data_IF_461726430046
#
_entry.id   IF_461726430046
#
_cell.length_a   1.000
_cell.length_b   1.000
_cell.length_c   1.000
_cell.angle_alpha   90.00
_cell.angle_beta   90.00
_cell.angle_gamma   90.00
#
_symmetry.space_group_name_H-M   'P 1'
#
loop_
_entity.id
_entity.type
_entity.pdbx_description
1 polymer ?
#
# COMPACT_ATOMS: atom_id res chain seq x y z
N UNK A 1 -11.80 24.67 18.33
CA UNK A 1 -11.43 23.73 17.70
C UNK A 1 -12.05 22.57 17.66
N UNK A 2 -12.96 22.12 16.82
CA UNK A 2 -13.24 20.82 17.35
C UNK A 2 -12.79 20.18 17.67
N UNK A 3 -13.97 19.41 18.62
CA UNK A 3 -12.84 17.97 19.54
C UNK A 3 -13.30 17.02 18.86
N UNK A 4 -13.89 16.72 17.73
CA UNK A 4 -13.79 15.59 16.59
C UNK A 4 -12.89 15.65 15.37
N UNK A 5 -12.52 17.29 15.20
CA UNK A 5 -11.38 17.08 14.41
C UNK A 5 -9.90 16.96 14.80
N UNK A 6 -9.40 17.56 16.27
CA UNK A 6 -8.60 17.03 16.68
C UNK A 6 -8.52 14.99 17.03
N UNK A 7 -9.49 14.55 17.10
CA UNK A 7 -9.29 13.36 17.50
C UNK A 7 -9.20 12.39 16.27
N UNK A 8 -9.59 13.44 14.79
CA UNK A 8 -9.34 12.45 13.71
C UNK A 8 -7.89 12.82 13.02
N UNK A 9 -7.63 13.44 13.97
CA UNK A 9 -6.05 14.29 13.50
C UNK A 9 -5.11 13.22 13.98
N UNK A 10 -5.22 13.05 15.32
CA UNK A 10 -4.62 11.81 16.21
C UNK A 10 -4.78 10.69 15.81
N UNK A 11 -5.99 10.25 15.38
CA UNK A 11 -6.03 8.43 14.93
C UNK A 11 -5.31 8.49 13.79
N UNK A 12 -5.27 9.76 12.64
CA UNK A 12 -4.58 8.81 11.70
C UNK A 12 -2.80 9.30 11.84
N UNK A 13 -2.63 10.35 12.60
CA UNK A 13 -1.23 10.36 12.94
C UNK A 13 -0.27 9.27 13.36
N UNK A 14 -1.79 8.51 14.65
CA UNK A 14 -1.26 7.93 15.56
C UNK A 14 -1.59 6.54 14.41
N UNK A 15 -1.93 5.86 13.25
CA UNK A 15 -1.90 5.10 12.78
C UNK A 15 -0.86 5.52 11.36
N UNK A 16 -0.46 6.25 11.29
CA UNK A 16 1.44 6.92 10.74
C UNK A 16 2.44 6.40 11.36
N UNK A 17 2.42 6.89 12.99
CA UNK A 17 3.66 6.92 13.83
C UNK A 17 4.12 5.34 14.31
N UNK A 18 2.87 4.96 14.37
CA UNK A 18 2.72 3.71 14.99
C UNK A 18 3.63 2.39 14.30
N UNK A 19 3.00 2.51 12.82
CA UNK A 19 4.17 1.50 11.82
C UNK A 19 5.39 2.02 11.89
N UNK A 20 5.74 3.24 11.67
CA UNK A 20 7.08 3.21 11.74
C UNK A 20 7.80 3.14 12.77
N UNK A 21 7.18 3.35 14.10
CA UNK A 21 7.42 3.09 15.29
C UNK A 21 8.15 1.53 15.39
N UNK A 22 7.19 0.62 14.87
CA UNK A 22 7.53 -0.78 14.94
C UNK A 22 8.53 -1.31 14.08
N UNK A 23 8.57 -0.81 13.15
CA UNK A 23 9.90 -0.97 12.08
C UNK A 23 10.91 -0.56 12.84
N UNK A 24 11.37 0.24 13.18
CA UNK A 24 12.30 1.30 13.86
C UNK A 24 12.63 -0.08 15.11
N UNK A 25 11.82 -0.74 15.57
CA UNK A 25 12.27 -1.52 17.09
C UNK A 25 12.38 -2.95 16.16
N UNK A 26 11.90 -3.30 15.11
CA UNK A 26 11.44 -4.88 14.04
C UNK A 26 13.09 -4.96 13.54
N UNK A 27 13.50 -3.72 13.06
CA UNK A 27 14.47 -3.91 11.65
C UNK A 27 15.95 -4.45 12.15
N UNK A 28 16.15 -3.86 13.42
CA UNK A 28 17.79 -4.09 13.98
C UNK A 28 17.36 -5.61 14.72
N UNK A 29 15.92 -6.61 14.90
CA UNK A 29 15.92 -7.66 15.15
C UNK A 29 15.94 -8.54 14.31
N UNK A 30 15.66 -8.08 13.24
CA UNK A 30 15.55 -8.99 11.60
C UNK A 30 17.17 -9.47 11.37
N UNK A 31 17.85 -7.77 11.49
CA UNK A 31 19.24 -7.93 11.52
C UNK A 31 20.09 -8.89 11.95
N UNK A 32 19.90 -8.83 13.21
CA UNK A 32 20.60 -9.86 14.68
C UNK A 32 19.92 -11.47 13.76
N UNK A 33 18.95 -11.59 13.86
CA UNK A 33 18.35 -13.03 13.78
C UNK A 33 19.10 -13.73 12.55
N UNK A 34 18.88 -13.02 11.54
CA UNK A 34 18.91 -13.44 9.82
C UNK A 34 20.58 -12.92 9.45
N UNK A 35 21.01 -11.81 9.59
CA UNK A 35 22.27 -11.16 9.35
C UNK A 35 21.70 -10.48 8.09
N UNK A 36 22.67 -9.60 7.68
CA UNK A 36 22.92 -8.36 7.00
C UNK A 36 22.30 -8.66 6.14
N UNK A 37 22.83 -9.76 5.09
CA UNK A 37 22.76 -10.38 3.40
C UNK A 37 21.02 -10.56 3.27
N UNK A 38 20.72 -11.62 4.32
CA UNK A 38 19.20 -12.36 4.60
C UNK A 38 18.38 -11.04 4.16
N UNK A 39 18.33 -9.96 5.28
CA UNK A 39 17.90 -8.95 5.48
C UNK A 39 17.67 -7.89 4.09
N UNK A 40 18.99 -7.72 3.31
CA UNK A 40 18.93 -7.15 2.29
C UNK A 40 18.29 -8.21 1.15
N UNK A 41 18.11 -9.33 0.82
CA UNK A 41 17.13 -9.83 0.08
C UNK A 41 15.75 -9.51 0.28
N UNK A 42 15.50 -9.78 2.01
CA UNK A 42 14.16 -9.17 2.09
C UNK A 42 13.50 -7.62 1.58
N UNK A 43 15.06 -6.80 2.34
CA UNK A 43 14.03 -5.32 1.18
C UNK A 43 14.13 -5.10 0.18
N UNK A 44 14.98 -5.74 -0.64
CA UNK A 44 14.66 -6.09 -2.12
C UNK A 44 13.53 -6.38 -2.66
N UNK A 45 12.61 -7.29 -1.91
CA UNK A 45 11.77 -8.78 -2.03
C UNK A 45 10.38 -7.47 -1.77
N UNK A 46 10.60 -6.69 -0.80
CA UNK A 46 9.44 -5.90 -0.33
C UNK A 46 9.29 -4.40 -1.11
N UNK A 47 10.94 -4.12 -2.06
CA UNK A 47 11.01 -2.97 -2.89
C UNK A 47 10.27 -3.92 -3.92
N UNK A 48 10.74 -4.98 -4.29
CA UNK A 48 9.88 -5.26 -6.15
C UNK A 48 8.29 -5.39 -6.07
N UNK A 49 7.95 -6.01 -4.63
CA UNK A 49 6.53 -6.23 -4.51
C UNK A 49 5.87 -4.56 -4.60
N UNK A 50 6.34 -3.76 -3.80
CA UNK A 50 5.81 -2.42 -3.89
C UNK A 50 5.51 -1.93 -5.51
N UNK A 51 7.00 -2.06 -6.43
CA UNK A 51 6.78 -1.80 -7.78
C UNK A 51 5.75 -2.61 -8.53
N UNK A 52 5.45 -3.90 -8.04
CA UNK A 52 4.48 -4.73 -8.66
C UNK A 52 2.68 -4.44 -8.17
N UNK A 53 2.92 -3.23 -7.36
CA UNK A 53 1.69 -2.30 -7.22
C UNK A 53 1.31 -1.50 -8.36
N UNK A 54 2.11 -1.06 -9.49
CA UNK A 54 2.26 -0.57 -10.89
C UNK A 54 0.83 -1.68 -11.58
N UNK A 55 1.21 -3.12 -11.11
CA UNK A 55 -0.27 -4.33 -11.68
C UNK A 55 -1.50 -3.78 -11.21
N UNK A 56 -1.31 -3.31 -10.56
CA UNK A 56 -3.03 -2.81 -9.71
C UNK A 56 -3.83 -1.78 -11.33
N UNK A 57 -2.94 -1.43 -11.74
CA UNK A 57 -3.27 -0.49 -13.42
C UNK A 57 -4.08 0.71 -12.61
N UNK A 58 -4.17 1.22 -11.65
CA UNK A 58 -5.12 1.95 -10.91
C UNK A 58 -6.77 1.58 -10.78
N UNK A 59 -6.93 0.32 -11.38
CA UNK A 59 -7.94 -0.13 -11.02
C UNK A 59 -8.81 -0.37 -9.43
N UNK A 60 -7.93 -0.40 -8.78
CA UNK A 60 -8.24 -0.21 -7.25
C UNK A 60 -9.17 1.28 -6.63
N UNK A 61 -8.06 2.37 -6.88
CA UNK A 61 -8.33 3.81 -7.15
C UNK A 61 -10.37 4.14 -8.26
N UNK A 62 -9.75 3.38 -9.38
CA UNK A 62 -11.43 3.53 -10.26
C UNK A 62 -12.19 2.98 -9.37
N UNK A 63 -12.30 1.67 -8.87
CA UNK A 63 -13.17 0.74 -7.77
C UNK A 63 -13.76 1.38 -6.77
N UNK A 64 -12.54 2.54 -6.33
CA UNK A 64 -12.85 3.25 -4.81
C UNK A 64 -13.90 4.80 -5.50
N UNK A 65 -13.61 5.20 -6.47
CA UNK A 65 -14.68 6.16 -6.80
C UNK A 65 -15.93 5.85 -7.54
N UNK A 66 -16.21 4.52 -8.13
CA UNK A 66 -17.60 3.88 -8.17
C UNK A 66 -18.19 3.39 -7.28
N UNK A 67 -17.90 2.96 -6.55
CA UNK A 67 -18.24 2.44 -4.95
C UNK A 67 -18.60 3.80 -4.14
N UNK A 68 -17.88 4.70 -4.26
CA UNK A 68 -18.63 6.12 -3.62
C UNK A 68 -19.74 6.33 -3.98
N UNK A 69 -20.12 6.93 -5.51
CA UNK A 69 -21.09 7.01 -6.22
C UNK A 69 -22.16 5.84 -6.01
N UNK A 70 -21.60 4.95 -6.55
CA UNK A 70 -22.76 3.67 -6.04
C UNK A 70 -23.38 3.65 -4.39
N UNK A 71 -22.47 3.90 -3.67
CA UNK A 71 -23.04 4.27 -2.08
C UNK A 71 -24.13 5.13 -1.50
N UNK A 72 -23.53 5.95 -2.45
CA UNK A 72 -24.31 7.37 -2.01
C UNK A 72 -25.46 7.48 -2.60
N UNK A 73 -25.55 6.83 -3.45
CA UNK A 73 -26.96 6.59 -4.43
C UNK A 73 -27.75 5.38 -3.80
N UNK A 74 -27.17 4.95 -2.70
CA UNK A 74 -27.74 3.85 -2.06
C UNK A 74 -28.03 2.16 -3.39
N UNK A 75 -27.11 2.38 -3.95
CA UNK A 75 -27.21 1.49 -5.20
C UNK A 75 -26.78 0.35 -5.07
N UNK A 76 -26.99 -0.84 -4.12
CA UNK A 76 -26.21 -2.05 -3.62
C UNK A 76 -25.85 -3.14 -4.63
N UNK A 77 -26.55 -2.72 -6.12
CA UNK A 77 -26.30 -3.77 -6.96
C UNK A 77 -25.08 -3.22 -7.54
N UNK A 78 -25.13 -1.92 -7.58
CA UNK A 78 -23.73 -1.19 -8.50
C UNK A 78 -22.53 -1.58 -7.45
N UNK A 79 -22.65 -1.51 -6.39
CA UNK A 79 -21.53 -1.46 -4.95
C UNK A 79 -21.05 -2.99 -5.99
N UNK A 80 -22.26 -3.97 -5.53
CA UNK A 80 -21.69 -5.36 -5.41
C UNK A 80 -20.94 -5.96 -7.31
N UNK A 81 -21.59 -5.17 -8.05
CA UNK A 81 -21.07 -5.17 -9.44
C UNK A 81 -19.38 -4.69 -9.41
N UNK A 82 -19.10 -3.41 -9.05
CA UNK A 82 -17.79 -2.84 -8.81
C UNK A 82 -17.17 -3.79 -8.76
N UNK A 83 -17.51 -4.56 -7.05
CA UNK A 83 -16.45 -4.98 -6.24
C UNK A 83 -15.89 -6.22 -6.47
N UNK A 84 -16.99 -6.97 -7.52
CA UNK A 84 -16.35 -8.42 -7.73
C UNK A 84 -15.81 -8.18 -8.96
N UNK A 85 -16.27 -7.15 -9.69
CA UNK A 85 -15.42 -6.95 -11.30
C UNK A 85 -13.78 -6.40 -10.58
N UNK A 86 -14.04 -5.83 -9.45
CA UNK A 86 -12.61 -5.34 -9.58
C UNK A 86 -11.73 -6.54 -8.24
N UNK A 87 -12.25 -6.73 -8.25
CA UNK A 87 -11.40 -8.47 -7.23
C UNK A 87 -10.99 -8.96 -8.68
N UNK A 88 -11.61 -9.64 -9.07
CA UNK A 88 -11.60 -10.57 -10.30
C UNK A 88 -10.26 -10.12 -10.95
N UNK A 89 -10.45 -8.70 -11.57
CA UNK A 89 -9.71 -7.85 -12.15
C UNK A 89 -8.12 -7.93 -11.46
N UNK A 90 -7.93 -7.18 -10.73
CA UNK A 90 -7.07 -7.47 -9.76
C UNK A 90 -6.49 -8.71 -9.08
N UNK A 91 -6.84 -9.60 -8.86
CA UNK A 91 -6.74 -11.45 -8.44
C UNK A 91 -6.14 -11.63 -10.10
N UNK A 92 -7.01 -11.59 -11.23
CA UNK A 92 -6.27 -11.78 -11.93
C UNK A 92 -4.69 -11.34 -12.58
N UNK A 93 -4.63 -10.00 -12.68
CA UNK A 93 -3.42 -9.15 -13.07
C UNK A 93 -1.85 -9.36 -12.22
N UNK A 94 -2.64 -9.34 -10.51
CA UNK A 94 -2.15 -10.20 -9.46
C UNK A 94 -1.34 -11.62 -9.65
N UNK A 95 -2.19 -12.50 -10.21
CA UNK A 95 -1.73 -14.05 -10.38
C UNK A 95 -0.64 -14.21 -11.51
N UNK A 96 -0.94 -12.78 -12.88
CA UNK A 96 0.03 -12.84 -14.24
C UNK A 96 1.30 -12.55 -13.54
N UNK A 97 1.26 -11.22 -12.55
CA UNK A 97 2.42 -10.86 -12.01
C UNK A 97 3.79 -11.63 -10.81
N UNK A 98 2.31 -12.67 -10.42
CA UNK A 98 2.98 -13.27 -9.62
C UNK A 98 3.56 -14.56 -10.35
N UNK A 99 3.36 -14.70 -11.55
CA UNK A 99 3.95 -15.82 -12.29
C UNK A 99 5.20 -15.23 -13.07
N UNK A 100 5.12 -14.33 -13.55
CA UNK A 100 6.35 -13.39 -13.81
C UNK A 100 7.12 -13.15 -13.15
N UNK A 101 7.20 -12.90 -11.71
CA UNK A 101 8.19 -13.29 -10.54
C UNK A 101 8.84 -13.93 -10.23
N UNK A 102 8.01 -15.33 -10.49
CA UNK A 102 8.71 -16.66 -10.33
C UNK A 102 8.86 -17.34 -11.58
N UNK A 103 8.31 -17.16 -12.54
CA UNK A 103 9.52 -17.24 -13.67
C UNK A 103 10.78 -16.27 -13.71
N UNK A 104 10.56 -15.05 -13.34
CA UNK A 104 12.19 -14.09 -13.71
C UNK A 104 12.83 -14.26 -12.92
N UNK A 105 12.45 -14.33 -11.49
CA UNK A 105 13.44 -14.72 -10.16
C UNK A 105 13.87 -15.80 -10.70
N UNK A 106 13.42 -17.02 -10.91
CA UNK A 106 13.73 -18.51 -11.08
C UNK A 106 15.25 -18.24 -12.49
N UNK A 107 14.91 -17.49 -13.32
CA UNK A 107 15.96 -17.33 -14.37
C UNK A 107 16.88 -16.02 -13.69
N UNK A 108 16.42 -15.34 -13.03
CA UNK A 108 17.85 -14.15 -11.84
C UNK A 108 18.94 -15.04 -11.18
N UNK A 109 17.57 -16.33 -10.54
CA UNK A 109 18.89 -17.27 -9.57
C UNK A 109 19.83 -17.78 -10.41
N UNK A 110 19.28 -18.09 -11.71
CA UNK A 110 19.87 -19.49 -12.49
C UNK A 110 21.29 -18.84 -13.34
N UNK A 111 21.00 -17.01 -13.69
CA UNK A 111 22.06 -16.70 -14.09
C UNK A 111 22.85 -15.57 -13.29
N UNK A 112 22.22 -14.36 -12.81
CA UNK A 112 22.83 -13.38 -12.20
C UNK A 112 23.47 -13.32 -10.88
N UNK A 113 23.97 -14.11 -10.05
CA UNK A 113 24.04 -14.60 -8.87
C UNK A 113 25.53 -13.97 -8.70
N UNK A 114 25.71 -12.96 -7.66
CA UNK A 114 26.84 -13.22 -7.08
C UNK A 114 27.20 -13.60 -5.24
N UNK A 115 25.85 -14.25 -5.01
CA UNK A 115 25.48 -14.69 -3.59
C UNK A 115 25.84 -16.06 -2.96
N UNK A 116 26.31 -16.55 -2.25
CA UNK A 116 26.32 -17.83 -1.65
C UNK A 116 25.88 -19.02 -2.21
N UNK A 117 25.67 -20.08 -2.80
CA UNK A 117 25.12 -20.95 -2.83
C UNK A 117 24.01 -21.29 -1.65
N UNK A 118 24.13 -20.76 -0.76
CA UNK A 118 23.25 -21.91 0.09
C UNK A 118 21.78 -20.28 0.32
N UNK A 119 22.24 -19.16 0.12
CA UNK A 119 21.68 -17.96 0.10
C UNK A 119 20.77 -17.96 -1.56
N UNK A 120 21.14 -18.42 -2.18
CA UNK A 120 20.90 -18.81 -3.47
C UNK A 120 19.78 -20.21 -3.45
N UNK A 121 19.89 -21.19 -3.00
CA UNK A 121 18.93 -22.14 -2.49
C UNK A 121 17.59 -21.26 -1.99
N UNK A 122 17.84 -20.53 -0.77
CA UNK A 122 16.90 -20.17 0.45
C UNK A 122 16.22 -18.78 -0.47
N UNK A 123 16.79 -18.21 -1.53
CA UNK A 123 15.86 -17.61 -2.72
C UNK A 123 14.88 -18.09 -3.34
N UNK A 124 15.67 -19.19 -3.87
CA UNK A 124 14.84 -20.06 -4.90
C UNK A 124 13.25 -20.68 -3.99
N UNK A 125 13.58 -20.77 -2.79
CA UNK A 125 13.20 -21.95 -2.33
C UNK A 125 11.48 -20.63 -1.47
N UNK A 126 11.84 -19.40 -1.43
CA UNK A 126 11.16 -18.21 -1.38
C UNK A 126 10.18 -18.10 -2.37
N UNK A 127 10.81 -18.11 -3.79
CA UNK A 127 9.90 -17.47 -4.74
C UNK A 127 8.57 -18.08 -5.02
N UNK A 128 7.95 -19.06 -4.38
CA UNK A 128 6.63 -19.63 -4.38
C UNK A 128 5.69 -18.56 -3.61
N UNK A 129 6.40 -17.92 -2.69
CA UNK A 129 5.74 -17.38 -1.34
C UNK A 129 5.50 -15.85 -2.21
N UNK A 130 6.56 -15.33 -2.93
CA UNK A 130 6.72 -14.01 -3.39
C UNK A 130 5.64 -14.12 -4.17
N UNK A 131 5.50 -15.17 -5.36
CA UNK A 131 4.47 -15.39 -6.48
C UNK A 131 3.34 -15.28 -5.74
N UNK A 132 3.06 -16.10 -4.64
CA UNK A 132 1.54 -16.05 -3.59
C UNK A 132 1.36 -13.89 -3.22
N UNK A 133 2.31 -13.84 -2.52
CA UNK A 133 2.46 -12.39 -1.77
C UNK A 133 1.49 -11.36 -2.98
N UNK A 134 1.55 -11.44 -4.17
CA UNK A 134 1.63 -10.19 -5.36
C UNK A 134 -0.05 -10.50 -5.51
N UNK A 135 -0.90 -11.35 -5.98
CA UNK A 135 -2.03 -11.39 -5.84
C UNK A 135 -2.66 -10.81 -4.59
N UNK A 136 -2.32 -11.01 -3.42
CA UNK A 136 -3.06 -10.76 -2.19
C UNK A 136 -2.58 -9.91 -2.23
N UNK A 137 -2.31 -9.23 -2.38
CA UNK A 137 -1.53 -7.77 -2.30
C UNK A 137 -2.25 -7.16 -3.05
N UNK A 138 -2.40 -7.23 -4.40
CA UNK A 138 -3.61 -6.48 -5.41
C UNK A 138 -4.86 -6.47 -5.15
N UNK A 139 -5.83 -7.79 -4.60
CA UNK A 139 -6.89 -7.62 -4.02
C UNK A 139 -6.58 -6.55 -2.87
N UNK A 140 -6.10 -7.02 -1.68
CA UNK A 140 -5.94 -6.13 -0.59
C UNK A 140 -6.47 -4.64 -1.01
N UNK A 141 -6.14 -4.14 -2.16
CA UNK A 141 -5.88 -2.46 -2.22
C UNK A 141 -7.65 -2.57 -3.31
N UNK A 142 -7.90 -3.32 -3.39
CA UNK A 142 -9.71 -3.50 -3.91
C UNK A 142 -10.55 -2.99 -2.54
N UNK A 143 -10.50 -4.43 -1.79
CA UNK A 143 -10.57 -4.10 -0.57
C UNK A 143 -10.69 -2.88 0.09
N UNK A 144 -9.54 -2.38 0.29
CA UNK A 144 -9.12 -0.89 0.85
C UNK A 144 -10.10 0.23 0.17
N UNK A 145 -10.30 0.05 -1.13
CA UNK A 145 -10.83 0.94 -1.84
C UNK A 145 -12.56 1.01 -1.35
N UNK A 146 -12.72 -0.20 -1.62
CA UNK A 146 -14.02 -0.39 -1.24
C UNK A 146 -14.28 0.39 0.30
N UNK A 147 -13.69 -0.62 1.06
CA UNK A 147 -13.80 0.61 2.60
C UNK A 147 -13.73 1.92 2.54
N UNK A 148 -12.94 2.72 1.74
CA UNK A 148 -12.38 4.53 1.64
C UNK A 148 -13.34 5.10 0.67
N UNK A 149 -13.89 4.02 -0.21
CA UNK A 149 -15.12 3.98 -1.22
C UNK A 149 -16.93 4.93 -0.45
N UNK A 150 -17.02 3.69 1.02
CA UNK A 150 -18.04 3.40 1.50
C UNK A 150 -17.61 4.57 2.98
N UNK A 151 -16.45 5.85 2.74
CA UNK A 151 -16.36 6.66 3.77
C UNK A 151 -15.94 5.92 5.21
N UNK A 152 -15.52 4.47 5.59
CA UNK A 152 -15.23 3.64 6.26
C UNK A 152 -13.95 4.08 6.74
N UNK A 153 -13.65 5.25 6.96
CA UNK A 153 -11.82 5.08 7.18
C UNK A 153 -11.68 4.52 8.65
N UNK A 154 -12.70 4.71 9.76
CA UNK A 154 -11.97 4.00 11.08
C UNK A 154 -11.97 2.67 11.12
N UNK A 155 -12.72 1.90 10.47
CA UNK A 155 -12.60 0.57 9.88
C UNK A 155 -11.54 0.00 8.99
N UNK A 156 -10.80 0.62 8.23
CA UNK A 156 -9.65 0.83 7.34
C UNK A 156 -8.24 1.06 8.53
N UNK A 157 -8.41 2.38 9.01
CA UNK A 157 -7.57 2.18 9.28
C UNK A 157 -7.13 1.46 10.83
N UNK A 158 -8.33 0.33 11.14
CA UNK A 158 -8.06 -0.95 12.37
C UNK A 158 -7.50 -1.70 11.80
N UNK A 159 -8.14 -2.04 10.11
CA UNK A 159 -7.30 -3.08 9.62
C UNK A 159 -5.99 -3.06 9.20
N UNK A 160 -5.67 -1.45 8.80
CA UNK A 160 -4.78 -1.44 8.16
C UNK A 160 -3.30 -1.57 9.23
N UNK A 161 -3.64 -1.10 10.65
CA UNK A 161 -2.76 -0.98 11.61
C UNK A 161 -2.52 -2.48 12.45
N UNK A 162 -3.63 -3.50 12.08
CA UNK A 162 -3.72 -4.68 12.52
C UNK A 162 -2.97 -5.74 11.44
N UNK A 163 -2.95 -4.89 10.19
CA UNK A 163 -2.41 -5.83 9.12
C UNK A 163 -1.07 -5.63 9.07
N UNK A 164 -0.55 -4.39 9.52
CA UNK A 164 0.91 -3.49 10.21
C UNK A 164 1.66 -4.61 10.71
N UNK A 165 0.87 -5.03 11.56
CA UNK A 165 1.50 -5.50 13.50
C UNK A 165 1.55 -6.55 12.77
N UNK A 166 0.45 -7.79 12.10
CA UNK A 166 1.29 -8.91 11.91
C UNK A 166 2.18 -9.02 10.86
N UNK A 167 2.11 -8.51 10.02
CA UNK A 167 3.28 -8.25 8.61
C UNK A 167 4.48 -8.22 9.75
N UNK A 168 4.63 -7.33 10.65
CA UNK A 168 6.04 -6.85 11.28
C UNK A 168 6.17 -8.09 11.93
N UNK A 169 5.50 -8.54 12.58
CA UNK A 169 5.41 -9.53 13.72
C UNK A 169 5.16 -10.98 13.95
N UNK A 170 4.59 -11.52 12.89
CA UNK A 170 4.41 -12.73 12.85
C UNK A 170 5.62 -13.12 11.91
N UNK A 171 6.37 -12.83 11.16
CA UNK A 171 7.44 -13.42 10.47
C UNK A 171 8.83 -13.20 11.37
N UNK A 172 8.67 -11.94 12.11
CA UNK A 172 9.97 -11.77 13.65
C UNK A 172 10.05 -13.17 14.42
N UNK A 173 8.75 -13.32 15.08
CA UNK A 173 8.24 -14.65 15.78
C UNK A 173 8.46 -16.26 15.17
N UNK A 174 8.15 -15.83 13.50
CA UNK A 174 8.47 -17.20 12.94
C UNK A 174 10.13 -17.52 12.83
N UNK A 175 10.80 -16.35 12.78
CA UNK A 175 12.33 -16.31 12.58
C UNK A 175 12.84 -16.67 13.90
N UNK A 176 12.38 -16.83 15.17
CA UNK A 176 12.84 -16.69 16.31
C UNK A 176 12.03 -18.12 16.95
N UNK A 177 11.53 -18.76 16.49
CA UNK A 177 10.68 -19.73 16.76
C UNK A 177 11.12 -21.11 16.29
N UNK A 178 11.76 -20.83 14.99
CA UNK A 178 12.25 -21.90 14.00
C UNK A 178 13.36 -21.63 13.15
N UNK A 179 13.57 -21.93 12.53
CA UNK A 179 15.26 -21.42 11.38
C UNK A 179 14.78 -20.12 10.86
N UNK A 180 15.74 -19.78 11.58
CA UNK A 180 16.08 -18.21 10.82
C UNK A 180 16.71 -17.86 9.68
N UNK A 181 15.82 -18.43 8.37
CA UNK A 181 15.89 -18.40 7.19
C UNK A 181 14.96 -17.39 5.98
N UNK A 182 15.54 -17.35 5.35
CA UNK A 182 14.26 -16.36 4.11
C UNK A 182 13.01 -17.05 3.56
N UNK A 183 13.17 -18.38 3.75
CA UNK A 183 11.78 -19.50 2.89
C UNK A 183 10.68 -19.04 4.47
N UNK A 184 10.73 -19.36 5.99
CA UNK A 184 10.32 -19.05 7.10
C UNK A 184 10.02 -17.68 7.20
N UNK A 185 10.87 -16.84 6.75
CA UNK A 185 10.35 -15.55 7.04
C UNK A 185 9.33 -15.10 6.17
N UNK A 186 9.97 -15.01 4.74
CA UNK A 186 8.36 -14.94 3.56
C UNK A 186 7.48 -16.03 3.73
N UNK A 187 6.72 -17.03 3.97
CA UNK A 187 6.22 -17.60 4.40
C UNK A 187 5.40 -17.20 5.14
N UNK A 188 5.80 -16.38 6.19
CA UNK A 188 5.21 -16.11 7.41
C UNK A 188 4.72 -14.52 7.14
N UNK A 189 5.74 -13.72 6.35
CA UNK A 189 4.77 -12.54 6.00
C UNK A 189 3.91 -12.82 5.00
N UNK A 190 3.69 -13.90 4.35
CA UNK A 190 2.74 -13.88 2.74
C UNK A 190 1.29 -14.64 4.10
N UNK A 191 1.79 -15.44 4.84
CA UNK A 191 0.56 -16.05 5.63
C UNK A 191 0.38 -14.39 6.75
N UNK A 192 0.56 -13.52 7.62
CA UNK A 192 0.64 -12.32 7.92
C UNK A 192 -0.32 -11.76 6.66
N UNK A 193 0.11 -11.46 5.46
CA UNK A 193 -0.51 -10.78 4.52
C UNK A 193 -2.06 -11.26 4.09
N UNK A 194 -1.70 -12.75 4.16
CA UNK A 194 -3.13 -13.63 3.72
C UNK A 194 -4.71 -13.43 5.12
N UNK A 195 -3.67 -13.35 5.95
CA UNK A 195 -4.98 -12.72 7.38
C UNK A 195 -5.35 -11.42 7.14
N UNK A 196 -4.19 -10.52 7.00
CA UNK A 196 -4.82 -9.24 6.90
C UNK A 196 -5.83 -8.92 5.43
N UNK A 197 -5.21 -9.20 4.90
CA UNK A 197 -6.73 -9.46 3.65
C UNK A 197 -7.63 -10.23 3.44
N UNK A 198 -8.03 -11.13 4.42
CA UNK A 198 -8.94 -11.72 4.75
C UNK A 198 -9.82 -10.63 5.99
N UNK A 199 -9.25 -10.72 6.73
CA UNK A 199 -9.90 -9.33 7.67
C UNK A 199 -10.27 -8.45 7.19
N UNK A 200 -9.82 -7.76 6.43
CA UNK A 200 -10.17 -6.60 5.07
C UNK A 200 -11.07 -6.56 4.31
N UNK A 201 -11.38 -8.14 3.82
CA UNK A 201 -11.64 -8.22 2.79
C UNK A 201 -13.35 -8.65 3.52
N UNK A 202 -13.00 -9.45 4.59
CA UNK A 202 -14.45 -9.24 5.49
C UNK A 202 -14.90 -8.33 5.99
N UNK A 203 -14.24 -6.89 6.04
CA UNK A 203 -14.77 -5.88 6.57
C UNK A 203 -15.05 -5.07 5.32
N UNK A 204 -14.67 -5.24 3.86
CA UNK A 204 -15.43 -4.55 2.92
C UNK A 204 -16.58 -5.36 2.08
N UNK A 205 -16.58 -6.34 2.64
CA UNK A 205 -18.38 -7.51 2.19
C UNK A 205 -19.46 -6.59 3.63
N UNK A 206 -19.23 -6.77 4.81
CA UNK A 206 -19.77 -6.30 5.53
C UNK A 206 -20.28 -4.72 5.14
N UNK A 207 -19.47 -3.68 5.41
CA UNK A 207 -19.62 -1.99 4.84
C UNK A 207 -20.70 -2.53 3.89
N UNK A 208 -20.35 -2.85 2.33
CA UNK A 208 -20.92 -2.39 1.61
C UNK A 208 -22.37 -3.89 1.64
N UNK A 209 -22.39 -4.52 2.34
CA UNK A 209 -23.37 -5.43 2.22
C UNK A 209 -23.69 -6.50 1.70
N UNK A 210 -22.73 -6.96 0.89
CA UNK A 210 -22.43 -8.01 0.46
C UNK A 210 -22.50 -9.40 0.63
N UNK A 211 -23.50 -10.38 0.49
CA UNK A 211 -23.59 -11.68 0.62
C UNK A 211 -23.19 -12.84 -0.13
N UNK A 212 -23.27 -12.34 -1.60
CA UNK A 212 -22.67 -13.52 -2.63
C UNK A 212 -21.86 -13.29 -3.33
N UNK A 213 -21.05 -13.80 -3.62
CA UNK A 213 -20.05 -14.18 -4.49
C UNK A 213 -20.35 -14.03 -5.81
N UNK A 214 -19.98 -12.76 -7.10
CA UNK A 214 -20.39 -12.55 -8.04
C UNK A 214 -18.81 -12.91 -9.40
N UNK A 215 -19.19 -13.39 -10.73
CA UNK A 215 -18.77 -13.14 -10.90
C UNK A 215 -18.24 -11.66 -11.89
N UNK A 216 -16.87 -11.33 -12.43
CA UNK A 216 -16.93 -10.43 -13.51
C UNK A 216 -17.74 -9.94 -13.91
N UNK A 217 -18.19 -8.59 -14.32
CA UNK A 217 -19.15 -7.82 -15.59
C UNK A 217 -18.21 -7.29 -16.24
N UNK A 218 -18.18 -7.71 -17.70
CA UNK A 218 -17.21 -7.25 -19.26
C UNK A 218 -17.61 -5.44 -19.02
N UNK A 219 -18.73 -4.97 -18.96
CA UNK A 219 -18.95 -3.64 -19.22
C UNK A 219 -18.39 -3.08 -17.53
N UNK A 220 -18.68 -3.10 -17.03
CA UNK A 220 -17.99 -2.76 -15.45
C UNK A 220 -16.46 -3.17 -15.51
N UNK A 221 -16.05 -4.11 -15.76
CA UNK A 221 -14.35 -4.18 -16.08
C UNK A 221 -13.51 -3.29 -17.03
N UNK A 222 -14.35 -3.24 -18.17
CA UNK A 222 -14.13 -2.63 -19.20
C UNK A 222 -14.00 -0.61 -19.10
N UNK A 223 -15.28 -0.80 -18.42
CA UNK A 223 -15.03 0.95 -17.20
C UNK A 223 -14.16 1.00 -16.64
N UNK A 224 -13.67 -0.14 -15.46
CA UNK A 224 -12.65 0.04 -14.63
C UNK A 224 -11.28 0.39 -15.66
N UNK A 225 -10.94 -0.78 -15.95
CA UNK A 225 -9.99 -0.59 -16.53
C UNK A 225 -9.84 0.58 -17.47
N UNK A 226 -10.62 1.14 -18.48
CA UNK A 226 -9.96 2.49 -19.00
C UNK A 226 -9.92 3.84 -18.05
N UNK A 227 -10.69 3.89 -16.96
CA UNK A 227 -10.30 5.06 -15.58
C UNK A 227 -8.91 4.65 -15.32
N UNK A 228 -8.53 3.43 -15.13
CA UNK A 228 -7.58 2.63 -13.76
C UNK A 228 -6.66 2.72 -15.13
N UNK A 229 -6.54 2.72 -16.41
CA UNK A 229 -5.45 3.13 -17.30
C UNK A 229 -5.00 4.70 -17.60
N UNK A 230 -5.80 5.62 -17.31
CA UNK A 230 -5.40 6.58 -16.87
C UNK A 230 -4.93 6.99 -15.84
N UNK A 231 -5.26 6.21 -14.68
CA UNK A 231 -4.92 6.93 -13.26
C UNK A 231 -3.04 5.94 -13.35
N UNK A 232 -2.79 5.04 -14.20
CA UNK A 232 -1.36 4.43 -14.24
C UNK A 232 -0.50 5.43 -14.88
N UNK A 233 -1.32 6.01 -16.03
CA UNK A 233 -0.48 6.92 -16.61
C UNK A 233 -0.20 8.00 -15.64
N UNK A 234 -1.21 8.24 -15.04
CA UNK A 234 -0.62 9.86 -14.23
C UNK A 234 0.51 9.57 -12.85
N UNK A 235 -0.11 7.78 -12.31
CA UNK A 235 1.07 7.19 -11.19
C UNK A 235 2.26 6.85 -11.94
N UNK A 236 2.64 6.60 -13.20
CA UNK A 236 4.23 6.62 -14.08
C UNK A 236 4.29 7.53 -13.74
N UNK A 237 3.87 8.99 -14.57
CA UNK A 237 4.85 10.38 -14.74
C UNK A 237 5.16 10.69 -13.37
N UNK A 238 4.45 10.43 -12.42
CA UNK A 238 4.52 10.98 -11.01
C UNK A 238 6.32 9.62 -10.34
N UNK A 239 5.49 8.91 -10.98
CA UNK A 239 6.85 8.11 -10.33
C UNK A 239 8.00 7.95 -11.26
N UNK A 240 8.18 8.14 -12.34
CA UNK A 240 9.23 8.96 -13.28
C UNK A 240 9.60 9.95 -12.87
N UNK A 241 8.95 10.91 -12.57
CA UNK A 241 9.09 12.39 -11.90
C UNK A 241 9.84 12.52 -10.97
N UNK A 242 9.59 11.36 -9.85
CA UNK A 242 10.08 11.28 -9.15
C UNK A 242 11.71 10.62 -8.67
N UNK A 243 11.89 10.14 -10.01
CA UNK A 243 13.07 8.99 -10.07
C UNK A 243 13.96 9.83 -10.97
N UNK A 244 13.54 10.30 -11.81
CA UNK A 244 14.59 11.23 -12.73
C UNK A 244 15.75 12.20 -11.86
N UNK A 245 15.47 12.51 -11.13
CA UNK A 245 16.38 13.58 -10.21
C UNK A 245 17.66 12.38 -9.42
N UNK A 246 16.80 11.28 -9.06
CA UNK A 246 17.95 10.22 -8.44
C UNK A 246 18.66 9.75 -9.95
N UNK A 247 18.18 9.81 -10.51
CA UNK A 247 18.71 8.99 -12.26
C UNK A 247 19.99 10.13 -13.10
N UNK A 248 19.81 11.27 -12.68
CA UNK A 248 20.36 12.09 -13.44
C UNK A 248 21.39 12.18 -12.59
N UNK A 249 21.27 12.52 -10.87
CA UNK A 249 22.53 12.83 -9.92
C UNK A 249 23.33 11.16 -10.40
N UNK A 250 23.21 10.28 -10.63
CA UNK A 250 23.71 8.64 -10.32
C UNK A 250 24.63 8.57 -11.40
N UNK A 251 24.17 9.13 -12.73
CA UNK A 251 24.43 9.03 -14.09
C UNK A 251 25.51 9.78 -13.85
N UNK A 252 25.30 11.32 -13.85
CA UNK A 252 26.36 12.59 -13.97
C UNK A 252 27.35 12.45 -12.97
N UNK A 253 27.00 12.05 -11.52
CA UNK A 253 27.93 12.58 -10.06
C UNK A 253 28.29 11.17 -9.31
N UNK A 254 27.51 9.93 -9.69
CA UNK A 254 27.56 8.73 -9.37
C UNK A 254 26.94 8.26 -7.88
N UNK A 255 26.92 7.27 -7.11
CA UNK A 255 26.04 6.77 -6.13
C UNK A 255 26.21 7.40 -4.99
N UNK A 256 27.33 8.21 -4.36
CA UNK A 256 27.49 9.04 -3.40
C UNK A 256 26.55 10.21 -3.29
N UNK A 257 26.32 10.75 -4.35
CA UNK A 257 25.55 12.36 -4.33
C UNK A 257 24.16 11.73 -4.30
N UNK A 258 23.59 10.56 -5.46
CA UNK A 258 22.13 10.27 -5.06
C UNK A 258 21.92 10.04 -3.35
N UNK A 259 22.82 9.45 -2.26
CA UNK A 259 23.04 8.83 -1.22
C UNK A 259 22.48 10.59 -0.51
N UNK A 260 23.27 11.71 -0.54
CA UNK A 260 23.13 12.92 -0.24
C UNK A 260 21.93 13.51 -0.60
N UNK A 261 21.51 13.31 -2.06
CA UNK A 261 20.26 13.86 -2.10
C UNK A 261 19.34 13.08 -1.93
N UNK A 262 19.22 12.17 -1.75
CA UNK A 262 18.39 10.96 -0.90
C UNK A 262 17.63 11.04 0.70
N UNK A 263 18.96 11.25 1.08
CA UNK A 263 18.79 11.12 2.98
C UNK A 263 17.79 11.87 3.62
N UNK A 264 18.17 13.82 2.98
CA UNK A 264 17.52 15.00 2.79
C UNK A 264 16.12 14.73 2.57
N UNK A 265 15.37 14.21 0.75
CA UNK A 265 14.90 14.23 0.14
C UNK A 265 13.66 13.30 1.03
N UNK A 266 14.00 12.26 1.58
CA UNK A 266 13.37 10.94 2.11
C UNK A 266 12.65 11.97 3.59
N UNK A 267 13.83 12.83 4.44
CA UNK A 267 13.42 13.87 5.68
C UNK A 267 11.87 14.54 5.55
N UNK A 268 12.00 15.12 4.04
CA UNK A 268 11.35 16.17 3.63
C UNK A 268 10.01 15.30 3.28
N UNK A 269 9.53 14.53 2.68
CA UNK A 269 8.97 13.57 2.28
C UNK A 269 7.87 12.95 3.11
N UNK A 270 8.88 12.56 4.11
CA UNK A 270 8.10 12.55 5.99
C UNK A 270 7.26 13.63 6.42
N UNK A 271 8.04 14.83 6.13
CA UNK A 271 6.96 15.79 6.57
C UNK A 271 5.98 16.33 6.22
N UNK A 272 6.04 16.23 4.68
CA UNK A 272 4.69 15.96 3.86
C UNK A 272 3.72 15.06 4.71
N UNK A 273 3.61 14.38 5.39
CA UNK A 273 2.68 13.54 5.69
C UNK A 273 1.79 14.35 6.75
N UNK A 274 2.38 15.22 7.52
CA UNK A 274 1.35 15.94 8.35
C UNK A 274 0.41 16.81 6.70
N UNK A 275 0.49 17.49 6.16
CA UNK A 275 0.01 18.43 5.54
C UNK A 275 -1.20 17.51 4.75
N UNK A 276 -0.98 16.08 4.15
CA UNK A 276 -1.46 15.22 3.82
C UNK A 276 -2.44 14.56 4.76
N UNK A 277 -2.48 14.22 5.48
CA UNK A 277 -3.57 14.02 6.46
C UNK A 277 -4.26 15.27 7.10
N UNK A 278 -3.97 16.66 7.17
CA UNK A 278 -4.78 17.86 7.11
C UNK A 278 -5.88 17.75 6.11
N UNK A 279 -5.03 17.65 4.99
CA UNK A 279 -5.91 17.38 3.31
C UNK A 279 -7.05 16.94 3.30
N UNK A 280 -6.45 15.59 4.35
CA UNK A 280 -7.90 14.05 4.08
C UNK A 280 -8.61 14.81 5.10
N UNK A 281 -8.54 15.37 6.21
CA UNK A 281 -9.14 15.56 7.19
C UNK A 281 -10.44 16.87 6.87
N UNK A 282 -9.72 18.26 5.96
CA UNK A 282 -10.47 19.28 5.43
C UNK A 282 -10.92 18.94 4.33
N UNK A 283 -10.56 18.14 3.54
CA UNK A 283 -11.24 18.16 1.94
C UNK A 283 -12.58 17.50 2.24
N UNK A 284 -13.06 16.74 2.87
CA UNK A 284 -14.31 16.36 2.62
C UNK A 284 -15.40 17.35 3.70
N UNK A 285 -15.17 17.99 4.04
CA UNK A 285 -15.96 19.41 4.87
C UNK A 285 -16.13 20.54 4.30
N UNK A 286 -15.13 20.56 3.52
CA UNK A 286 -14.44 22.14 2.31
C UNK A 286 -15.48 21.42 1.07
N UNK A 287 -15.69 20.14 0.80
CA UNK A 287 -16.96 19.79 -0.29
C UNK A 287 -17.91 19.78 0.30
N UNK A 288 -18.45 19.36 1.34
CA UNK A 288 -19.90 19.46 1.57
C UNK A 288 -20.42 20.69 1.86
N UNK A 289 -19.56 22.16 2.83
CA UNK A 289 -20.35 23.43 2.78
C UNK A 289 -20.41 24.42 1.79
N UNK A 290 -20.15 23.61 0.93
CA UNK A 290 -20.83 24.78 -0.71
C UNK A 290 -19.89 26.06 -0.99
N UNK A 291 -19.97 26.65 -2.36
CA UNK A 291 -19.34 28.09 -2.51
C UNK A 291 -19.47 29.14 -1.27
N UNK A 292 -20.60 29.24 -0.52
CA UNK A 292 -20.79 30.35 0.39
C UNK A 292 -20.04 30.65 1.53
N UNK A 293 -19.49 29.39 2.00
CA UNK A 293 -18.31 29.35 3.03
C UNK A 293 -17.08 28.88 2.97
N UNK A 294 -16.48 29.03 1.68
CA UNK A 294 -14.99 28.57 1.11
C UNK A 294 -14.35 29.37 1.69
N UNK A 295 -14.22 31.08 1.86
CA UNK A 295 -13.68 32.02 2.63
C UNK A 295 -13.57 31.58 4.00
N UNK A 296 -14.30 31.37 4.62
CA UNK A 296 -14.15 31.13 6.02
C UNK A 296 -13.03 29.94 6.82
N UNK A 297 -13.80 29.23 5.79
CA UNK A 297 -12.61 27.59 6.20
C UNK A 297 -11.59 28.27 5.17
N UNK A 298 -11.34 28.21 3.92
CA UNK A 298 -9.95 28.83 4.01
C UNK A 298 -9.30 29.41 4.60
N UNK A 299 -9.34 30.48 5.79
CA UNK A 299 -9.34 31.47 6.49
C UNK A 299 -8.99 30.86 8.00
N UNK A 300 -9.84 29.65 8.09
CA UNK A 300 -9.39 29.00 9.88
C UNK A 300 -8.26 27.95 9.30
N UNK A 301 -7.90 27.21 8.01
CA UNK A 301 -7.21 26.61 7.48
C UNK A 301 -5.59 27.66 7.65
N UNK A 302 -6.06 28.44 6.77
CA UNK A 302 -4.63 29.23 6.93
C UNK A 302 -3.85 29.82 8.30
N UNK A 303 -5.14 30.07 9.78
CA UNK A 303 -4.85 30.14 10.54
C UNK A 303 -3.99 29.12 11.57
N UNK A 304 -4.75 28.13 10.97
CA UNK A 304 -4.26 26.34 11.83
C UNK A 304 -2.61 26.12 10.78
N UNK A 305 -2.45 26.17 9.77
CA UNK A 305 -1.31 25.97 8.94
C UNK A 305 -0.53 27.26 9.83
N UNK A 306 -0.41 28.02 9.67
CA UNK A 306 -0.25 29.56 10.71
C UNK A 306 0.49 29.12 12.01
N UNK A 307 -0.26 28.02 12.84
CA UNK A 307 0.00 28.23 14.00
C UNK A 307 0.53 26.66 14.32
N UNK A 308 0.67 25.62 13.19
CA UNK A 308 1.38 24.60 13.40
C UNK A 308 2.99 25.08 12.66
N UNK A 309 2.90 26.01 11.50
CA UNK A 309 4.33 26.06 10.91
C UNK A 309 5.17 27.65 11.05
N UNK A 310 4.57 28.38 12.54
CA UNK A 310 5.19 29.58 12.79
C UNK A 310 5.37 28.70 13.94
N UNK A 311 7.00 29.44 14.77
CA UNK A 311 7.38 28.94 16.05
C UNK A 311 6.68 29.90 17.09
#
# INVERSE_FOLDING_TARGET
MDKGILRNVAINLFGLVLPTFVSLVTVPSYIRLLGVERYGVIALVWTLIGYFSVLDLGMSMAAQNQISKAYASKDADACERVFWSAFWLNFTTGAIGGLLIYSGGALYTAYFTHVTPELRREVYLALPWLAVAIPVANVSWVFAGAINGAERFGIYNTNQTLGTFLFQLLPLAAAWAYEPNLQTVLAAAVFARLAAAILLGRSALRVLGIRKVRGPRLDTSKALFNFGGWMLVASMTTMIADSLDRMMLGAGLGARFVTYYTVPQNLVTRLNMVPNALVRTLFPRLSALGREHADEIAAQSLQFLNAVFTP
#
